data_IF_849983930550
#
_entry.id   IF_849983930550
#
_cell.length_a   1.000
_cell.length_b   1.000
_cell.length_c   1.000
_cell.angle_alpha   90.00
_cell.angle_beta   90.00
_cell.angle_gamma   90.00
#
_symmetry.space_group_name_H-M   'P 1'
#
loop_
_entity.id
_entity.type
_entity.pdbx_description
1 polymer ?
#
# COMPACT_ATOMS: atom_id res chain seq x y z
N UNK A 1 6.00 17.66 13.04
CA UNK A 1 5.58 17.88 11.78
C UNK A 1 6.65 16.16 11.43
N UNK A 2 5.91 15.44 11.43
CA UNK A 2 6.19 14.19 10.67
C UNK A 2 6.69 14.44 8.91
N UNK A 3 7.48 14.96 8.21
CA UNK A 3 8.10 15.61 6.74
C UNK A 3 8.07 14.19 6.44
N UNK A 4 7.04 13.85 5.36
CA UNK A 4 6.82 12.30 4.76
C UNK A 4 5.19 11.82 4.58
N UNK A 5 4.89 13.01 3.61
CA UNK A 5 3.84 12.28 3.22
C UNK A 5 3.93 11.28 1.98
N UNK A 6 2.40 10.87 1.36
CA UNK A 6 2.49 10.20 0.32
C UNK A 6 3.58 10.17 -0.97
N UNK A 7 3.98 11.40 -0.92
CA UNK A 7 5.24 11.74 -2.16
C UNK A 7 6.06 10.80 -1.77
N UNK A 8 6.89 10.43 -0.50
CA UNK A 8 7.95 10.06 0.06
C UNK A 8 7.89 8.26 -0.64
N UNK A 9 6.54 8.16 -0.21
CA UNK A 9 6.36 6.61 -0.87
C UNK A 9 6.33 6.44 -2.31
N UNK A 10 5.86 7.46 -3.29
CA UNK A 10 6.45 7.39 -4.36
C UNK A 10 7.71 7.44 -5.00
N UNK A 11 8.47 7.82 -3.55
CA UNK A 11 10.13 7.70 -4.36
C UNK A 11 10.91 6.44 -3.66
N UNK A 12 10.22 5.76 -3.24
CA UNK A 12 10.84 4.51 -2.73
C UNK A 12 11.49 3.32 -4.27
N UNK A 13 12.17 2.77 -3.89
CA UNK A 13 13.34 2.17 -4.46
C UNK A 13 12.37 1.26 -5.69
N UNK A 14 11.76 0.33 -4.96
CA UNK A 14 10.05 -0.23 -5.79
C UNK A 14 9.70 0.87 -6.69
N UNK A 15 9.20 1.93 -6.38
CA UNK A 15 8.48 2.75 -7.26
C UNK A 15 9.30 3.47 -8.32
N UNK A 16 10.75 4.05 -8.29
CA UNK A 16 11.42 3.93 -9.03
C UNK A 16 12.03 2.47 -10.14
N UNK A 17 12.29 1.68 -9.86
CA UNK A 17 12.37 0.39 -10.31
C UNK A 17 11.15 0.12 -11.72
N UNK A 18 10.04 0.35 -10.77
CA UNK A 18 8.77 -0.23 -11.19
C UNK A 18 8.36 1.37 -12.60
N UNK A 19 8.59 2.69 -12.40
CA UNK A 19 8.18 3.14 -13.26
C UNK A 19 9.68 3.32 -14.02
N UNK A 20 10.82 2.82 -14.14
CA UNK A 20 11.78 2.68 -15.08
C UNK A 20 11.44 1.43 -15.82
N UNK A 21 10.72 0.11 -15.67
CA UNK A 21 9.67 -0.58 -15.85
C UNK A 21 9.06 -0.52 -17.06
N UNK A 22 8.16 -0.02 -16.67
CA UNK A 22 6.86 0.61 -17.32
C UNK A 22 7.97 1.60 -18.51
N UNK A 23 8.71 2.36 -18.11
CA UNK A 23 9.64 3.29 -19.16
C UNK A 23 10.27 2.14 -20.00
N UNK A 24 10.36 0.87 -19.89
CA UNK A 24 11.35 -0.14 -21.01
C UNK A 24 11.35 0.30 -22.13
N UNK A 25 12.08 -0.59 -23.05
CA UNK A 25 11.56 -0.84 -24.41
C UNK A 25 10.54 -2.43 -23.79
N UNK A 26 9.24 -2.14 -24.50
CA UNK A 26 8.11 -3.14 -24.70
C UNK A 26 8.91 -4.69 -24.96
N UNK A 27 9.87 -4.82 -25.53
CA UNK A 27 10.21 -6.26 -25.58
C UNK A 27 10.75 -6.64 -24.45
N UNK A 28 11.46 -5.69 -23.61
CA UNK A 28 11.95 -6.31 -22.60
C UNK A 28 10.65 -6.30 -21.26
N UNK A 29 10.31 -5.34 -21.32
CA UNK A 29 9.12 -5.47 -20.49
C UNK A 29 8.12 -6.84 -20.65
N UNK A 30 7.68 -6.74 -21.83
CA UNK A 30 7.13 -8.13 -22.29
C UNK A 30 7.47 -9.35 -21.78
N UNK A 31 8.84 -9.42 -21.76
CA UNK A 31 9.59 -10.71 -21.48
C UNK A 31 9.68 -10.85 -20.19
N UNK A 32 9.69 -10.28 -19.11
CA UNK A 32 10.02 -9.86 -17.86
C UNK A 32 8.63 -10.51 -17.54
N UNK A 33 6.97 -9.76 -17.63
CA UNK A 33 6.19 -9.88 -17.27
C UNK A 33 5.69 -11.68 -17.34
N UNK A 34 6.75 -12.06 -19.39
CA UNK A 34 6.16 -13.34 -19.34
C UNK A 34 6.79 -14.44 -18.26
N UNK A 35 8.02 -13.94 -18.21
CA UNK A 35 8.57 -15.23 -16.70
C UNK A 35 8.02 -14.71 -15.30
N UNK A 36 7.57 -13.46 -15.00
CA UNK A 36 6.81 -13.36 -13.44
C UNK A 36 5.40 -14.30 -13.79
N UNK A 37 4.48 -14.10 -15.10
CA UNK A 37 3.56 -15.23 -15.35
C UNK A 37 3.86 -16.52 -15.29
N UNK A 38 4.57 -17.06 -15.80
CA UNK A 38 5.23 -18.13 -15.70
C UNK A 38 5.64 -18.55 -14.24
N UNK A 39 6.16 -17.75 -13.60
CA UNK A 39 6.49 -18.36 -12.02
C UNK A 39 5.71 -18.29 -11.55
N UNK A 40 4.72 -17.70 -11.34
CA UNK A 40 3.09 -17.67 -10.57
C UNK A 40 2.60 -18.60 -11.42
N UNK A 41 2.16 -19.12 -12.07
CA UNK A 41 1.76 -20.37 -13.05
C UNK A 41 2.12 -21.43 -12.25
N UNK A 42 4.14 -21.54 -12.55
CA UNK A 42 4.13 -22.82 -11.77
C UNK A 42 4.22 -23.09 -10.56
N UNK A 43 4.18 -21.64 -9.56
CA UNK A 43 3.82 -21.70 -8.02
C UNK A 43 2.37 -22.59 -7.88
N UNK A 44 1.68 -22.21 -8.56
CA UNK A 44 0.25 -22.29 -8.72
C UNK A 44 0.23 -24.33 -8.68
N UNK A 45 0.90 -24.66 -9.73
CA UNK A 45 0.89 -25.91 -9.78
C UNK A 45 1.48 -26.81 -8.63
N UNK A 46 1.98 -26.21 -7.71
CA UNK A 46 2.93 -27.24 -6.49
C UNK A 46 4.43 -27.45 -6.72
N UNK A 47 4.65 -27.26 -8.11
CA UNK A 47 5.84 -27.30 -8.56
C UNK A 47 6.91 -27.05 -8.06
N UNK A 48 8.27 -27.71 -7.78
CA UNK A 48 9.49 -26.99 -7.28
C UNK A 48 9.76 -26.14 -8.57
N UNK A 49 10.43 -24.98 -7.31
CA UNK A 49 11.10 -24.03 -8.22
C UNK A 49 12.35 -24.03 -8.76
N UNK A 50 12.16 -25.26 -9.57
CA UNK A 50 13.22 -25.80 -10.67
C UNK A 50 13.22 -24.04 -11.96
N UNK A 51 14.25 -23.58 -11.99
CA UNK A 51 14.39 -22.93 -13.58
C UNK A 51 14.47 -22.83 -14.40
N UNK A 52 14.69 -25.00 -14.62
CA UNK A 52 13.90 -25.03 -16.05
C UNK A 52 12.61 -25.07 -16.34
N UNK A 53 11.97 -25.23 -15.05
CA UNK A 53 10.32 -25.49 -15.49
C UNK A 53 9.83 -24.46 -15.73
N UNK A 54 10.32 -23.23 -14.79
CA UNK A 54 10.23 -21.78 -15.45
C UNK A 54 10.21 -21.12 -16.47
N UNK A 55 11.25 -21.59 -16.99
CA UNK A 55 11.97 -21.55 -18.43
C UNK A 55 11.30 -21.78 -19.83
N UNK A 56 10.97 -23.22 -19.24
CA UNK A 56 10.45 -23.80 -20.07
C UNK A 56 8.62 -23.21 -20.25
N UNK A 57 7.89 -23.12 -19.55
CA UNK A 57 6.57 -22.47 -19.03
C UNK A 57 6.63 -20.87 -19.83
N UNK A 58 7.44 -19.87 -19.80
CA UNK A 58 7.62 -19.22 -20.31
C UNK A 58 7.53 -18.75 -21.45
N UNK A 59 8.15 -19.79 -22.58
CA UNK A 59 8.81 -20.27 -23.29
C UNK A 59 10.14 -19.65 -23.82
N UNK A 60 10.57 -19.15 -23.29
CA UNK A 60 12.12 -18.42 -23.12
C UNK A 60 13.58 -18.97 -23.60
N UNK A 61 14.31 -19.13 -23.62
CA UNK A 61 16.06 -19.97 -23.31
C UNK A 61 15.95 -19.55 -22.01
N UNK A 62 17.56 -20.43 -21.66
CA UNK A 62 18.01 -20.15 -20.22
C UNK A 62 18.85 -18.77 -20.12
N UNK A 63 19.70 -18.30 -21.45
CA UNK A 63 20.72 -17.63 -21.47
C UNK A 63 19.58 -15.99 -21.24
N UNK A 64 18.68 -15.91 -21.79
CA UNK A 64 17.91 -14.87 -21.43
C UNK A 64 17.12 -14.70 -19.89
N UNK A 65 16.93 -15.73 -19.26
CA UNK A 65 16.69 -15.50 -18.11
C UNK A 65 17.88 -15.42 -17.10
N UNK A 66 18.93 -15.54 -17.37
CA UNK A 66 20.52 -15.27 -16.44
C UNK A 66 20.82 -13.83 -16.85
N UNK A 67 20.34 -13.34 -18.31
CA UNK A 67 20.41 -12.11 -18.35
C UNK A 67 19.74 -10.83 -17.44
N UNK A 68 18.13 -11.81 -17.49
CA UNK A 68 17.14 -10.66 -16.74
C UNK A 68 17.37 -10.94 -15.29
N UNK A 69 17.79 -11.86 -14.66
CA UNK A 69 17.55 -12.48 -13.18
C UNK A 69 18.61 -12.57 -12.40
N UNK A 70 19.46 -13.05 -13.48
CA UNK A 70 21.13 -13.45 -13.02
C UNK A 70 21.61 -12.51 -12.22
N UNK A 71 23.47 -12.55 -11.55
CA UNK A 71 24.24 -11.29 -11.12
C UNK A 71 24.29 -10.15 -11.98
N UNK A 72 23.72 -9.08 -12.01
CA UNK A 72 23.63 -7.86 -12.58
C UNK A 72 22.87 -8.08 -13.78
N UNK A 73 21.86 -8.95 -13.61
CA UNK A 73 20.98 -9.10 -14.47
C UNK A 73 20.09 -7.57 -14.90
N UNK A 74 19.95 -7.24 -16.12
CA UNK A 74 18.60 -6.22 -16.62
C UNK A 74 17.56 -5.34 -15.63
N UNK A 75 18.12 -4.24 -14.95
CA UNK A 75 17.00 -3.81 -14.41
C UNK A 75 16.56 -4.75 -12.80
N UNK A 76 17.34 -5.18 -12.60
CA UNK A 76 16.84 -6.09 -11.37
C UNK A 76 16.67 -5.51 -10.08
N UNK A 77 15.37 -6.00 -9.37
CA UNK A 77 14.46 -5.31 -8.52
C UNK A 77 16.09 -5.21 -6.94
N UNK A 78 16.03 -6.47 -6.86
CA UNK A 78 17.12 -6.32 -5.69
C UNK A 78 18.73 -5.76 -5.87
N UNK A 79 19.16 -5.57 -7.22
CA UNK A 79 20.52 -4.85 -7.34
C UNK A 79 19.94 -3.20 -7.05
N UNK A 80 18.85 -2.63 -7.43
CA UNK A 80 18.32 -1.54 -7.09
C UNK A 80 18.05 -1.17 -5.39
N UNK A 81 17.79 -1.96 -4.58
CA UNK A 81 17.51 -2.44 -3.19
C UNK A 81 19.24 -2.53 -2.67
N UNK A 82 20.35 -3.24 -3.32
CA UNK A 82 21.67 -3.55 -2.65
C UNK A 82 22.77 -2.55 -2.72
N UNK A 83 22.10 -1.17 -3.71
CA UNK A 83 22.82 -0.14 -4.17
C UNK A 83 22.02 0.62 -3.17
N UNK A 84 20.96 0.95 -2.91
CA UNK A 84 20.16 1.91 -2.19
C UNK A 84 20.29 1.68 -0.52
N UNK A 85 20.60 0.34 -0.26
CA UNK A 85 20.46 0.12 1.14
C UNK A 85 21.94 -0.32 1.72
N UNK A 86 22.17 -0.52 0.93
CA UNK A 86 23.95 -1.69 1.00
C UNK A 86 22.86 -3.44 0.78
N UNK A 87 24.73 -3.71 0.49
CA UNK A 87 24.50 -5.02 -0.12
C UNK A 87 24.39 -6.43 1.42
N UNK A 88 24.73 -5.97 2.44
CA UNK A 88 24.83 -6.76 3.58
C UNK A 88 23.17 -7.22 3.73
N UNK A 89 22.38 -6.14 3.75
CA UNK A 89 20.84 -5.62 3.94
C UNK A 89 19.69 -6.64 2.67
N UNK A 90 20.32 -6.85 1.50
CA UNK A 90 19.56 -7.82 0.54
C UNK A 90 20.38 -8.57 0.23
N UNK A 91 19.91 -10.26 1.19
CA UNK A 91 20.68 -11.51 0.24
C UNK A 91 20.86 -11.12 -1.29
N UNK A 92 22.20 -12.03 -2.00
CA UNK A 92 22.24 -12.43 -2.86
C UNK A 92 21.72 -13.78 -3.13
N UNK A 93 20.42 -13.66 -3.46
CA UNK A 93 19.87 -15.14 -4.13
C UNK A 93 19.73 -15.43 -5.07
N UNK A 94 19.79 -16.86 -5.86
CA UNK A 94 20.11 -17.30 -6.66
C UNK A 94 18.79 -16.81 -7.96
N UNK A 95 18.98 -16.61 -9.17
CA UNK A 95 18.30 -16.02 -10.18
C UNK A 95 16.77 -16.50 -10.02
N UNK A 96 16.26 -17.56 -9.77
CA UNK A 96 15.10 -18.56 -9.29
C UNK A 96 14.02 -17.23 -8.17
N UNK A 97 15.44 -17.36 -7.14
CA UNK A 97 14.68 -16.88 -5.59
C UNK A 97 14.42 -15.33 -6.24
N UNK A 98 15.34 -14.64 -6.94
CA UNK A 98 15.40 -13.15 -7.51
C UNK A 98 13.87 -12.84 -8.03
N UNK A 99 13.66 -13.76 -9.13
CA UNK A 99 12.44 -14.03 -9.79
C UNK A 99 11.24 -14.16 -9.15
N UNK A 100 11.09 -14.88 -8.15
CA UNK A 100 10.48 -14.84 -7.21
C UNK A 100 9.90 -13.58 -6.49
N UNK A 101 11.03 -12.92 -5.81
CA UNK A 101 11.21 -11.38 -5.69
C UNK A 101 10.44 -10.85 -6.38
N UNK A 102 10.81 -10.32 -7.61
CA UNK A 102 10.05 -9.13 -8.53
C UNK A 102 8.61 -9.85 -9.12
N UNK A 103 8.50 -11.11 -9.10
CA UNK A 103 7.13 -11.81 -9.36
C UNK A 103 6.20 -11.33 -8.43
N UNK A 104 6.42 -11.84 -6.96
CA UNK A 104 5.56 -10.52 -5.59
C UNK A 104 5.22 -9.36 -5.49
N UNK A 105 6.65 -8.40 -5.89
CA UNK A 105 6.26 -7.24 -6.35
C UNK A 105 5.39 -6.49 -7.29
N UNK A 106 5.50 -7.37 -8.86
CA UNK A 106 4.74 -7.25 -9.90
C UNK A 106 2.93 -7.99 -9.78
N UNK A 107 2.96 -8.65 -8.74
CA UNK A 107 1.45 -8.86 -8.43
C UNK A 107 1.01 -8.60 -7.50
N UNK A 108 1.65 -7.74 -5.86
CA UNK A 108 1.44 -6.86 -5.28
C UNK A 108 0.81 -5.36 -5.60
N UNK A 109 1.79 -4.96 -7.30
CA UNK A 109 1.57 -3.69 -7.28
C UNK A 109 0.26 -3.19 -7.63
N UNK A 110 -0.60 -3.82 -7.84
CA UNK A 110 -2.40 -3.08 -7.75
C UNK A 110 -2.93 -2.51 -6.09
N UNK A 111 -2.40 -3.58 -5.63
CA UNK A 111 -2.69 -3.64 -4.41
C UNK A 111 -1.98 -2.24 -3.57
N UNK A 112 -0.76 -2.45 -3.77
CA UNK A 112 0.15 -1.09 -3.40
C UNK A 112 -0.23 0.33 -4.50
N UNK A 113 -1.25 0.53 -4.98
CA UNK A 113 -1.45 1.53 -6.16
C UNK A 113 -2.94 2.10 -5.08
N UNK A 114 -3.72 0.93 -4.83
CA UNK A 114 -4.83 1.26 -4.03
C UNK A 114 -4.76 1.53 -2.92
N UNK A 115 -3.71 0.86 -2.13
CA UNK A 115 -3.60 1.22 -0.93
C UNK A 115 -2.97 3.12 -0.79
N UNK A 116 -1.69 3.31 -1.82
CA UNK A 116 -1.25 4.84 -2.24
C UNK A 116 -2.34 5.75 -2.26
N UNK A 117 -3.36 5.25 -3.23
CA UNK A 117 -4.52 6.41 -3.46
C UNK A 117 -5.60 6.61 -2.28
N UNK A 118 -6.19 5.41 -1.12
CA UNK A 118 -6.71 5.36 0.19
C UNK A 118 -5.72 6.51 1.13
N UNK A 119 -4.85 6.68 0.81
CA UNK A 119 -3.81 7.45 1.87
C UNK A 119 -3.94 8.60 1.30
N UNK A 120 -3.90 8.92 0.28
CA UNK A 120 -3.87 10.77 -0.44
C UNK A 120 -5.22 11.10 -0.23
N UNK A 121 -6.04 10.40 0.04
CA UNK A 121 -7.38 10.89 0.27
C UNK A 121 -7.73 11.57 1.61
N UNK A 122 -6.72 10.57 2.60
CA UNK A 122 -6.67 11.23 4.18
C UNK A 122 -5.14 10.63 4.63
N UNK A 123 -4.31 11.91 5.01
CA UNK A 123 -3.16 11.02 5.37
C UNK A 123 -3.61 10.83 7.14
N UNK A 124 -3.33 9.35 7.35
CA UNK A 124 -4.24 9.07 8.42
C UNK A 124 -2.52 9.05 9.40
N UNK A 125 -3.38 9.02 10.96
CA UNK A 125 -2.29 8.76 11.84
C UNK A 125 -1.20 7.63 11.36
N UNK A 126 0.25 7.16 12.08
CA UNK A 126 0.65 6.52 11.32
C UNK A 126 0.62 5.01 12.20
N UNK A 127 -0.07 4.67 12.85
CA UNK A 127 -0.86 3.68 13.45
C UNK A 127 -1.76 3.12 12.22
N UNK A 128 -2.17 3.93 11.43
CA UNK A 128 -3.53 3.61 10.43
C UNK A 128 -2.94 3.59 9.34
N UNK A 129 -1.84 3.80 9.12
CA UNK A 129 -1.03 3.60 8.24
C UNK A 129 -0.29 2.47 8.07
N UNK A 130 0.29 1.57 9.19
CA UNK A 130 0.57 0.60 9.48
C UNK A 130 -0.49 -0.69 9.48
N UNK A 131 -1.71 -0.13 10.13
CA UNK A 131 -2.78 -1.12 9.59
C UNK A 131 -2.98 -1.43 8.57
N UNK A 132 -3.26 -0.86 8.07
CA UNK A 132 -4.04 -0.41 6.86
C UNK A 132 -2.94 -1.57 5.65
N UNK A 133 -1.86 -1.37 5.70
CA UNK A 133 -0.73 -1.68 4.62
C UNK A 133 -0.39 -3.47 5.32
N UNK A 134 -0.59 -3.70 6.70
CA UNK A 134 -1.00 -5.34 7.11
C UNK A 134 -1.87 -5.50 6.88
N UNK A 135 -3.01 -4.89 6.69
CA UNK A 135 -4.50 -5.06 5.67
C UNK A 135 -4.48 -5.54 4.06
N UNK A 136 -3.50 -4.75 3.50
CA UNK A 136 -3.47 -4.68 2.00
C UNK A 136 -2.24 -6.27 1.84
N UNK A 137 -1.39 -6.54 3.21
CA UNK A 137 -0.49 -7.27 2.83
C UNK A 137 -1.51 -8.70 3.28
N UNK A 138 -2.22 -8.46 3.65
CA UNK A 138 -2.66 -9.73 4.13
C UNK A 138 -3.78 -10.16 3.14
N UNK A 139 -4.43 -9.14 2.46
CA UNK A 139 -5.11 -9.35 1.40
C UNK A 139 -4.65 -10.04 -0.02
N UNK A 140 -2.87 -9.17 -0.19
CA UNK A 140 -2.81 -9.99 -1.32
C UNK A 140 -2.23 -11.44 -1.48
N UNK A 141 -1.92 -11.49 -0.26
CA UNK A 141 -1.74 -13.06 0.54
C UNK A 141 -2.81 -14.03 0.19
N UNK A 142 -3.98 -13.95 0.65
CA UNK A 142 -5.19 -14.80 -0.08
C UNK A 142 -5.93 -14.96 -1.21
N UNK A 143 -5.04 -13.45 -1.76
CA UNK A 143 -5.12 -13.97 -3.52
C UNK A 143 -4.66 -14.36 -4.25
N UNK A 144 -2.83 -14.17 -3.51
CA UNK A 144 -1.79 -15.10 -4.24
C UNK A 144 -1.14 -16.17 -3.24
N UNK A 145 -1.95 -17.06 -2.83
CA UNK A 145 -1.61 -17.91 -1.59
C UNK A 145 -0.46 -18.78 -2.24
N UNK A 146 -0.44 -18.96 -3.45
CA UNK A 146 0.61 -20.28 -3.64
C UNK A 146 1.86 -19.03 -4.03
N UNK A 147 2.05 -18.15 -4.75
CA UNK A 147 3.02 -17.15 -5.04
C UNK A 147 3.79 -16.82 -3.50
N UNK A 148 3.17 -16.55 -2.48
CA UNK A 148 3.63 -16.56 -0.74
C UNK A 148 4.21 -17.87 -0.23
N UNK A 149 4.12 -18.49 -0.56
CA UNK A 149 4.70 -19.63 0.05
C UNK A 149 5.64 -20.08 -1.61
N UNK A 150 5.63 -19.64 -2.34
CA UNK A 150 6.73 -19.92 -3.58
C UNK A 150 7.99 -18.81 -3.26
N UNK A 151 7.69 -17.79 -2.16
CA UNK A 151 8.53 -17.12 -1.63
C UNK A 151 9.16 -17.24 -0.87
N UNK A 152 8.98 -18.52 0.29
CA UNK A 152 8.60 -18.66 1.95
C UNK A 152 8.01 -17.97 2.90
N UNK A 153 7.10 -17.06 2.25
CA UNK A 153 6.12 -16.70 3.16
C UNK A 153 6.93 -15.01 3.16
N UNK A 154 7.85 -14.95 2.18
CA UNK A 154 8.08 -13.40 2.32
C UNK A 154 7.36 -12.55 2.14
N UNK A 155 6.87 -11.58 2.40
CA UNK A 155 6.17 -10.53 2.18
C UNK A 155 7.04 -9.82 0.62
N UNK A 156 6.41 -8.90 0.00
CA UNK A 156 6.71 -8.42 -1.10
C UNK A 156 7.77 -7.18 -0.19
N UNK A 157 8.89 -6.86 -1.21
CA UNK A 157 9.86 -6.11 -0.56
C UNK A 157 9.73 -4.87 -0.58
N UNK A 158 8.88 -4.22 -1.52
CA UNK A 158 8.29 -2.86 -1.62
C UNK A 158 7.60 -2.34 -0.42
N UNK A 159 6.60 -3.71 0.17
CA UNK A 159 5.98 -3.43 1.15
C UNK A 159 6.57 -3.29 2.64
N UNK A 160 7.64 -4.23 2.64
CA UNK A 160 8.88 -3.81 3.99
C UNK A 160 9.42 -2.07 3.72
N UNK A 161 9.75 -1.86 2.46
CA UNK A 161 10.19 -0.90 2.07
C UNK A 161 9.03 0.74 2.75
N UNK A 162 7.92 0.36 2.12
CA UNK A 162 6.56 1.09 2.32
C UNK A 162 6.53 1.31 4.17
N UNK A 163 6.58 0.26 4.82
CA UNK A 163 6.23 0.25 6.26
C UNK A 163 7.02 0.67 6.71
N UNK A 164 9.20 0.74 5.98
CA UNK A 164 9.97 1.22 6.96
C UNK A 164 9.70 3.24 6.45
N UNK A 165 9.69 3.55 5.35
CA UNK A 165 9.31 5.15 4.86
C UNK A 165 7.73 5.41 5.93
N UNK A 166 6.66 4.73 5.73
CA UNK A 166 5.58 5.18 6.48
C UNK A 166 5.46 5.25 8.22
N UNK A 167 6.60 4.84 8.80
CA UNK A 167 6.95 4.92 10.19
C UNK A 167 8.22 5.89 10.40
N UNK A 168 8.63 6.81 9.50
CA UNK A 168 9.68 6.92 9.60
C UNK A 168 11.13 6.26 10.05
N UNK A 169 10.97 5.48 9.62
CA UNK A 169 12.08 4.44 10.16
C UNK A 169 12.19 3.80 10.98
N UNK A 170 11.10 4.00 12.37
CA UNK A 170 10.46 3.49 13.61
C UNK A 170 10.62 1.94 13.63
N UNK A 171 10.22 1.26 12.59
CA UNK A 171 10.14 -0.17 12.38
C UNK A 171 11.47 -0.24 11.70
N UNK A 172 12.58 -0.69 12.02
CA UNK A 172 13.58 -1.36 11.44
C UNK A 172 13.16 -2.23 10.01
N UNK A 173 13.79 -2.73 9.18
CA UNK A 173 13.25 -3.94 7.74
C UNK A 173 12.97 -5.10 8.27
N UNK A 174 13.77 -5.42 9.88
CA UNK A 174 13.91 -6.86 10.16
C UNK A 174 12.79 -6.98 10.72
N UNK A 175 12.06 -6.11 11.26
CA UNK A 175 10.97 -5.93 12.11
C UNK A 175 9.44 -5.43 11.11
N UNK A 176 9.64 -4.60 10.37
CA UNK A 176 8.85 -5.06 9.04
C UNK A 176 8.87 -6.07 8.25
N UNK A 177 9.89 -6.63 8.08
CA UNK A 177 9.55 -8.23 7.18
C UNK A 177 9.29 -8.88 8.30
N UNK A 178 9.14 -8.98 9.54
CA UNK A 178 9.02 -9.75 10.57
C UNK A 178 7.51 -9.97 10.13
N UNK A 179 6.79 -8.27 10.34
CA UNK A 179 5.54 -8.29 11.07
C UNK A 179 4.48 -8.84 9.88
N UNK A 180 4.77 -8.32 8.46
CA UNK A 180 4.40 -8.48 7.11
C UNK A 180 4.16 -9.93 6.41
N UNK A 181 5.29 -10.47 6.94
CA UNK A 181 5.46 -11.96 6.86
C UNK A 181 4.95 -12.72 7.67
N UNK A 182 4.30 -11.99 8.66
CA UNK A 182 3.33 -12.88 9.56
C UNK A 182 1.94 -12.64 9.00
N UNK A 183 1.47 -11.45 8.89
CA UNK A 183 0.35 -10.89 8.02
C UNK A 183 0.27 -11.60 6.56
N UNK A 184 1.37 -11.70 5.78
CA UNK A 184 1.53 -12.80 4.74
C UNK A 184 1.24 -14.23 4.89
N UNK A 185 1.64 -14.69 6.38
CA UNK A 185 1.48 -16.33 6.30
C UNK A 185 -0.29 -16.37 6.64
N UNK A 186 -0.64 -15.65 7.37
CA UNK A 186 -2.20 -15.61 8.22
C UNK A 186 -3.22 -15.52 6.93
N UNK A 187 -3.18 -14.65 5.45
CA UNK A 187 -3.67 -14.21 4.36
C UNK A 187 -3.70 -15.41 3.51
N UNK A 188 -2.63 -16.33 3.49
CA UNK A 188 -2.40 -17.23 2.72
C UNK A 188 -2.71 -18.48 3.50
N UNK A 189 -2.62 -18.71 4.60
CA UNK A 189 -3.17 -20.23 5.20
C UNK A 189 -4.17 -19.97 5.25
N UNK A 190 -5.07 -19.18 5.32
CA UNK A 190 -6.81 -18.95 4.82
C UNK A 190 -7.51 -17.92 4.35
N UNK A 191 -7.33 -18.16 2.97
CA UNK A 191 -7.68 -17.48 1.62
C UNK A 191 -9.41 -16.63 2.32
N UNK A 192 -10.22 -17.05 3.13
CA UNK A 192 -11.43 -16.36 3.34
C UNK A 192 -11.25 -16.02 4.60
N UNK A 193 -10.37 -15.88 5.20
CA UNK A 193 -10.42 -14.42 6.75
C UNK A 193 -10.16 -13.67 5.70
N UNK A 194 -11.02 -12.33 6.33
CA UNK A 194 -10.89 -11.18 5.98
C UNK A 194 -9.82 -10.59 6.85
N UNK A 195 -9.18 -9.48 5.99
CA UNK A 195 -7.96 -9.11 6.49
C UNK A 195 -8.09 -7.89 7.98
N UNK A 196 -9.57 -7.95 8.23
CA UNK A 196 -9.68 -7.17 9.18
C UNK A 196 -9.31 -8.39 10.88
N UNK A 197 -9.89 -9.53 10.47
CA UNK A 197 -9.52 -10.59 11.36
C UNK A 197 -7.99 -10.77 11.37
N UNK A 198 -7.18 -10.88 10.15
CA UNK A 198 -5.97 -10.83 10.24
C UNK A 198 -5.00 -9.85 11.30
N UNK A 199 -5.68 -8.41 10.93
CA UNK A 199 -5.30 -7.45 12.00
C UNK A 199 -5.43 -7.73 13.50
N UNK A 200 -6.85 -8.35 13.46
CA UNK A 200 -7.29 -8.22 15.05
C UNK A 200 -6.49 -9.65 15.50
N UNK A 201 -5.83 -10.47 14.61
CA UNK A 201 -4.67 -11.31 15.67
C UNK A 201 -3.23 -11.06 15.58
N UNK A 202 -3.21 -9.77 14.64
CA UNK A 202 -1.48 -9.06 14.70
C UNK A 202 -2.18 -7.86 15.97
N UNK A 203 -3.13 -7.55 16.54
CA UNK A 203 -3.24 -6.38 17.70
C UNK A 203 -1.86 -6.75 18.18
N UNK A 204 -1.88 -7.66 19.64
CA UNK A 204 -0.91 -7.73 20.61
C UNK A 204 0.36 -7.36 19.99
N UNK A 205 0.99 -8.28 18.72
CA UNK A 205 2.65 -7.93 17.66
C UNK A 205 2.22 -6.80 17.45
N UNK A 206 1.48 -5.58 17.21
CA UNK A 206 1.74 -4.56 16.92
C UNK A 206 1.56 -3.51 17.90
N UNK A 207 1.05 -3.75 19.20
CA UNK A 207 0.79 -3.39 19.67
C UNK A 207 2.74 -3.02 20.86
N UNK A 208 2.90 -4.65 20.28
CA UNK A 208 4.20 -4.73 21.56
C UNK A 208 5.68 -3.79 20.15
N UNK A 209 5.31 -3.34 19.16
CA UNK A 209 6.14 -3.18 18.13
C UNK A 209 6.16 -1.27 18.76
N UNK A 210 5.54 -1.17 19.01
CA UNK A 210 5.51 0.38 19.67
C UNK A 210 5.05 0.59 21.49
N UNK A 211 5.75 0.28 21.99
CA UNK A 211 5.86 0.38 22.97
C UNK A 211 6.13 1.92 23.61
N UNK A 212 5.14 2.28 24.35
CA UNK A 212 5.12 3.45 24.66
C UNK A 212 3.94 4.68 24.03
N UNK A 213 3.47 4.53 23.30
CA UNK A 213 2.54 5.21 22.37
C UNK A 213 1.06 4.99 22.22
N UNK A 214 0.62 4.20 22.57
CA UNK A 214 -0.71 3.26 22.39
C UNK A 214 -1.82 3.32 23.20
N UNK A 215 -2.54 4.19 24.16
CA UNK A 215 -3.28 4.90 24.33
C UNK A 215 -3.48 6.08 24.67
N UNK A 216 -3.12 6.80 25.59
CA UNK A 216 -3.54 7.58 25.57
C UNK A 216 -2.72 9.30 24.79
N UNK A 217 -1.72 8.90 23.95
CA UNK A 217 -1.63 10.07 23.00
C UNK A 217 -2.13 9.97 22.24
N UNK A 218 -2.57 8.83 21.43
CA UNK A 218 -3.42 8.50 20.08
C UNK A 218 -5.20 8.96 20.51
N UNK A 219 -5.52 8.51 21.93
CA UNK A 219 -6.72 9.06 22.45
C UNK A 219 -7.08 10.72 22.71
N UNK A 220 -5.79 11.21 22.94
CA UNK A 220 -5.33 12.89 23.18
C UNK A 220 -4.97 13.52 22.01
N UNK A 221 -4.44 12.91 21.01
CA UNK A 221 -4.58 13.68 19.77
C UNK A 221 -6.06 13.47 19.20
N UNK A 222 -6.90 11.66 18.77
CA UNK A 222 -8.27 11.77 18.32
C UNK A 222 -9.05 12.90 19.48
N UNK A 223 -8.99 12.89 20.31
CA UNK A 223 -9.70 14.18 20.86
C UNK A 223 -9.11 15.66 20.70
N UNK A 224 -8.21 16.00 20.25
CA UNK A 224 -7.73 17.18 19.92
C UNK A 224 -8.63 17.50 18.09
N UNK A 225 -8.22 16.69 17.39
CA UNK A 225 -8.59 16.42 16.39
C UNK A 225 -10.62 16.79 15.95
N UNK A 226 -11.13 15.90 17.01
CA UNK A 226 -12.72 16.42 17.25
C UNK A 226 -13.17 17.73 17.72
N UNK A 227 -12.32 17.76 18.78
CA UNK A 227 -12.15 19.27 19.33
C UNK A 227 -11.87 20.39 18.12
N UNK A 228 -10.78 20.11 17.36
CA UNK A 228 -10.57 20.70 16.15
C UNK A 228 -11.49 21.08 15.27
N UNK A 229 -12.22 19.83 14.53
CA UNK A 229 -13.61 20.20 13.75
C UNK A 229 -14.82 20.72 14.60
N UNK A 230 -15.00 20.44 15.81
CA UNK A 230 -16.45 20.80 16.20
C UNK A 230 -15.90 22.45 16.32
N UNK A 231 -14.56 23.06 16.36
CA UNK A 231 -14.66 24.46 16.55
C UNK A 231 -14.43 24.81 15.07
N UNK A 232 -14.01 24.59 14.48
CA UNK A 232 -14.25 24.71 12.72
C UNK A 232 -15.81 24.85 12.15
N UNK A 233 -16.63 23.67 12.94
CA UNK A 233 -18.03 24.00 12.79
C UNK A 233 -19.02 24.96 13.34
N UNK A 234 -18.79 25.53 14.71
CA UNK A 234 -18.81 26.13 15.12
C UNK A 234 -18.74 27.84 14.97
N UNK A 235 -17.84 28.11 14.29
CA UNK A 235 -17.16 29.31 13.66
C UNK A 235 -17.71 29.18 12.72
N UNK A 236 -18.04 28.16 11.74
CA UNK A 236 -18.99 28.18 10.64
C UNK A 236 -20.57 28.65 10.13
N UNK A 237 -20.87 27.83 11.74
CA UNK A 237 -22.18 28.54 11.98
C UNK A 237 -22.97 29.70 12.78
N UNK A 238 -22.10 30.29 13.60
CA UNK A 238 -21.98 31.34 14.15
C UNK A 238 -21.35 32.68 12.70
N UNK A 239 -20.69 32.21 11.78
CA UNK A 239 -20.93 32.74 10.73
C UNK A 239 -21.79 33.14 9.35
N UNK A 240 -22.25 31.58 9.61
CA UNK A 240 -23.72 31.86 9.09
C UNK A 240 -25.13 32.57 9.63
N UNK A 241 -24.76 31.92 10.89
CA UNK A 241 -25.75 32.87 11.79
C UNK A 241 -25.46 34.54 11.85
N UNK A 242 -24.59 34.83 11.35
CA UNK A 242 -24.42 36.41 11.68
C UNK A 242 -24.58 36.56 10.11
N UNK A 243 -24.31 36.15 9.36
CA UNK A 243 -24.54 36.16 8.05
C UNK A 243 -25.89 36.32 7.73
N UNK A 244 -26.79 35.78 8.08
CA UNK A 244 -28.30 35.51 7.98
C UNK A 244 -29.55 36.71 9.00
N UNK A 245 -28.17 37.20 10.24
CA UNK A 245 -28.74 38.37 11.04
C UNK A 245 -28.79 39.64 10.29
N UNK A 246 -27.65 39.60 9.13
CA UNK A 246 -27.25 40.31 8.79
C UNK A 246 -27.89 41.38 7.53
N UNK A 247 -28.92 40.12 6.86
CA UNK A 247 -30.03 40.23 5.94
C UNK A 247 -30.82 40.77 6.24
N UNK A 248 -31.29 41.80 6.04
CA UNK A 248 -32.43 42.79 6.97
C UNK A 248 -33.85 42.33 6.21
N UNK A 249 -34.56 41.90 6.86
CA UNK A 249 -36.25 41.49 6.82
C UNK A 249 -36.96 41.86 5.24
N UNK A 250 -36.85 41.02 4.19
CA UNK A 250 -37.39 41.48 2.84
C UNK A 250 -38.34 42.23 3.39
N UNK A 251 -38.91 43.24 2.80
CA UNK A 251 -39.66 44.36 3.08
C UNK A 251 -41.00 43.07 2.60
N UNK A 252 -42.05 43.37 3.43
CA UNK A 252 -43.49 42.42 3.17
C UNK A 252 -43.77 42.66 1.51
N UNK A 253 -43.96 41.46 1.08
CA UNK A 253 -44.21 41.51 -0.47
C UNK A 253 -45.28 42.26 -0.37
N UNK A 254 -45.73 43.04 -1.18
CA UNK A 254 -46.91 43.89 -1.18
C UNK A 254 -48.14 42.35 -1.88
N UNK A 255 -48.91 42.54 -0.66
CA UNK A 255 -50.49 41.75 -1.24
C UNK A 255 -50.99 42.41 -2.13
N UNK A 256 -51.29 42.05 -3.15
CA UNK A 256 -51.94 42.60 -4.41
C UNK A 256 -53.62 42.44 -3.86
N UNK A 257 -54.00 43.74 -3.60
CA UNK A 257 -55.53 43.68 -3.13
C UNK A 257 -56.31 43.63 -4.39
N UNK A 258 -57.31 42.18 -4.20
CA UNK A 258 -57.77 42.11 -5.54
C UNK A 258 -58.86 43.74 -5.98
N UNK A 259 -58.79 44.09 -7.37
CA UNK A 259 -59.60 44.90 -7.92
C UNK A 259 -61.05 44.95 -7.19
N UNK A 260 -61.61 45.70 -6.65
CA UNK A 260 -63.41 45.97 -6.86
C UNK A 260 -63.90 46.15 -7.74
N UNK A 261 -64.42 45.46 -8.81
CA UNK A 261 -65.21 45.63 -9.91
C UNK A 261 -66.71 46.56 -9.66
N UNK A 262 -66.97 47.58 -9.68
CA UNK A 262 -67.92 48.54 -9.54
C UNK A 262 -69.02 48.05 -10.34
N UNK A 263 -70.49 47.66 -10.03
CA UNK A 263 -71.72 47.25 -10.73
C UNK A 263 -72.12 48.61 -10.76
N UNK A 264 -72.90 48.40 -11.76
CA UNK A 264 -73.75 49.32 -12.44
C UNK A 264 -75.03 49.14 -12.70
#
# INVERSE_FOLDING_TARGET
MMAGGPELLRRTVAARWWGELIASDRRLQDTKIGYYKAFAKVASGGETRDRKVVVAAAGGAMSTFYKLFGPGGDRALLSAYAEHWGGERVATPDPTSRLGYETAVWAYWGHRQGWLSGLEQTWPHPSAVVNSLVGVVADFAAEWPHLVRATGWAPPICAIEDLCVATGGMLGWDGAAALLGQAARRGAADPKTPPEQVMDALRDDLAGLFPGRDAVAALAEGVDAVLASLGEVKSALLEAVTLAAADPPRPPVPVARPSRASAA
#
